data_IF_325889239224
#
_entry.id   IF_325889239224
#
_cell.length_a   1.000
_cell.length_b   1.000
_cell.length_c   1.000
_cell.angle_alpha   90.00
_cell.angle_beta   90.00
_cell.angle_gamma   90.00
#
_symmetry.space_group_name_H-M   'P 1'
#
loop_
_entity.id
_entity.type
_entity.pdbx_description
1 polymer ?
#
# COMPACT_ATOMS: atom_id res chain seq x y z
N UNK A 1 44.29 70.86 -4.99
CA UNK A 1 43.68 70.99 -4.21
C UNK A 1 42.39 69.68 -5.21
N UNK A 2 42.29 68.29 -5.24
CA UNK A 2 41.29 67.61 -5.65
C UNK A 2 40.32 67.50 -4.96
N UNK A 3 39.14 67.25 -5.36
CA UNK A 3 37.74 66.87 -5.10
C UNK A 3 37.35 65.80 -5.07
N UNK A 4 37.18 64.80 -3.96
CA UNK A 4 36.82 63.85 -3.65
C UNK A 4 35.05 63.70 -4.09
N UNK A 5 34.75 63.02 -4.95
CA UNK A 5 33.46 62.51 -5.33
C UNK A 5 33.06 61.06 -4.50
N UNK A 6 32.17 61.63 -3.52
CA UNK A 6 31.61 60.51 -3.27
C UNK A 6 30.03 59.41 -4.10
N UNK A 7 30.68 58.36 -4.28
CA UNK A 7 29.95 57.30 -4.92
C UNK A 7 28.59 56.98 -3.90
N UNK A 8 27.41 57.39 -3.67
CA UNK A 8 26.37 56.74 -3.46
C UNK A 8 25.80 55.38 -4.13
N UNK A 9 25.98 54.54 -3.08
CA UNK A 9 25.47 53.11 -4.32
C UNK A 9 24.28 53.05 -3.24
N UNK A 10 23.69 52.74 -4.22
CA UNK A 10 22.24 52.38 -4.43
C UNK A 10 22.03 50.90 -4.22
N UNK A 11 21.27 50.42 -2.67
CA UNK A 11 21.40 48.92 -2.57
C UNK A 11 19.73 48.75 -3.05
N UNK A 12 19.78 47.69 -3.82
CA UNK A 12 18.07 47.62 -4.40
C UNK A 12 17.98 46.62 -3.57
N UNK A 13 17.02 46.52 -2.58
CA UNK A 13 16.09 45.76 -1.70
C UNK A 13 15.10 44.65 -2.91
N UNK A 14 15.80 43.55 -3.26
CA UNK A 14 14.97 42.59 -4.05
C UNK A 14 13.78 41.92 -2.80
N UNK A 15 12.76 42.76 -2.91
CA UNK A 15 11.55 42.10 -2.40
C UNK A 15 11.32 40.37 -2.69
N UNK A 16 11.15 39.57 -1.43
CA UNK A 16 11.19 38.25 -1.78
C UNK A 16 9.76 38.04 -2.19
N UNK A 17 9.25 37.58 -3.00
CA UNK A 17 7.81 37.07 -2.75
C UNK A 17 6.87 37.21 -1.85
N UNK A 18 6.13 37.11 -1.53
CA UNK A 18 5.06 37.16 -0.52
C UNK A 18 4.59 35.68 -0.62
N UNK A 19 4.64 34.87 -0.21
CA UNK A 19 4.02 34.00 -0.21
C UNK A 19 2.19 34.19 0.70
N UNK A 20 1.61 33.98 -0.51
CA UNK A 20 0.21 33.80 -0.04
C UNK A 20 -0.22 32.84 1.08
N UNK A 21 -0.16 33.15 2.91
CA UNK A 21 -0.60 32.29 3.58
C UNK A 21 -1.98 31.74 3.50
N UNK A 22 -1.82 31.00 3.13
CA UNK A 22 -3.27 29.57 2.63
C UNK A 22 -3.95 29.31 4.09
N UNK A 23 -5.42 30.02 4.38
CA UNK A 23 -6.04 30.15 5.51
C UNK A 23 -5.87 28.78 6.28
N UNK A 24 -5.76 29.06 7.61
CA UNK A 24 -5.15 28.00 9.03
C UNK A 24 -6.59 26.89 8.84
N UNK A 25 -6.31 25.99 7.79
CA UNK A 25 -7.67 24.62 7.53
C UNK A 25 -7.98 24.33 9.50
N UNK A 26 -9.16 25.26 9.47
CA UNK A 26 -9.77 23.97 10.73
C UNK A 26 -8.98 22.89 11.12
N UNK A 27 -8.55 22.18 12.01
CA UNK A 27 -7.48 21.08 12.32
C UNK A 27 -8.78 20.03 12.42
N UNK A 28 -8.95 19.41 11.99
CA UNK A 28 -9.83 18.58 11.62
C UNK A 28 -9.20 17.28 12.41
N UNK A 29 -10.01 17.54 13.51
CA UNK A 29 -10.05 16.04 14.55
C UNK A 29 -10.11 14.93 13.99
N UNK A 30 -9.30 14.49 12.90
CA UNK A 30 -9.48 12.96 12.18
C UNK A 30 -8.58 12.07 13.25
N UNK A 31 -8.88 11.49 14.03
CA UNK A 31 -8.82 9.87 14.34
C UNK A 31 -7.92 9.22 13.43
N UNK A 32 -6.79 9.49 12.74
CA UNK A 32 -6.01 8.73 11.78
C UNK A 32 -5.26 7.48 13.05
N UNK A 33 -4.99 6.11 12.83
CA UNK A 33 -4.24 5.06 13.40
C UNK A 33 -3.16 5.52 12.88
N UNK A 34 -2.10 5.67 14.05
CA UNK A 34 -0.95 5.86 14.05
C UNK A 34 -0.14 5.04 14.88
N UNK A 35 1.10 4.40 13.87
CA UNK A 35 1.51 3.03 15.01
C UNK A 35 3.12 3.13 14.31
N UNK A 36 3.48 2.98 15.70
CA UNK A 36 5.09 2.86 15.53
C UNK A 36 5.17 1.25 15.53
N UNK A 37 5.67 0.77 14.58
CA UNK A 37 6.13 -0.64 13.79
C UNK A 37 7.06 -1.22 15.45
N UNK A 38 6.41 -2.02 16.09
CA UNK A 38 6.94 -2.71 17.14
C UNK A 38 7.71 -4.04 16.63
N UNK A 39 8.12 -4.60 17.16
CA UNK A 39 9.19 -5.79 16.57
C UNK A 39 10.20 -5.73 14.85
N UNK A 40 10.02 -4.72 14.90
CA UNK A 40 11.00 -4.23 13.51
C UNK A 40 12.33 -4.16 14.13
N UNK A 41 13.14 -5.06 13.56
CA UNK A 41 14.57 -5.52 13.85
C UNK A 41 15.48 -4.41 13.40
N UNK A 42 15.78 -3.87 15.01
CA UNK A 42 17.03 -2.73 14.40
C UNK A 42 18.29 -2.60 13.79
N UNK A 43 19.00 -3.97 13.44
CA UNK A 43 20.07 -4.25 12.99
C UNK A 43 19.70 -5.58 11.78
N UNK A 44 18.24 -5.64 11.51
CA UNK A 44 17.98 -6.58 10.47
C UNK A 44 18.64 -6.26 9.01
N UNK A 45 19.61 -7.21 8.81
CA UNK A 45 20.19 -7.70 7.12
C UNK A 45 19.02 -6.25 5.97
N UNK A 46 19.35 -5.72 5.11
CA UNK A 46 19.12 -4.71 4.28
C UNK A 46 18.10 -6.03 3.52
N UNK A 47 17.08 -5.54 3.34
CA UNK A 47 16.18 -5.45 1.92
C UNK A 47 16.61 -5.35 0.59
N UNK A 48 16.99 -6.73 -0.27
CA UNK A 48 17.05 -6.90 -1.41
C UNK A 48 16.04 -6.39 -2.68
N UNK A 49 16.16 -6.39 -3.43
CA UNK A 49 15.35 -6.86 -4.74
C UNK A 49 14.45 -7.87 -5.05
N UNK A 50 15.85 -8.98 -4.68
CA UNK A 50 15.41 -10.35 -4.83
C UNK A 50 14.29 -11.12 -3.89
N UNK A 51 14.47 -10.31 -2.44
CA UNK A 51 13.19 -10.51 -1.69
C UNK A 51 11.97 -10.21 -1.62
N UNK A 52 11.71 -8.24 -2.01
CA UNK A 52 10.71 -8.10 -2.90
C UNK A 52 9.69 -9.02 -3.94
N UNK A 53 10.50 -9.13 -5.05
CA UNK A 53 10.00 -10.10 -6.01
C UNK A 53 9.86 -10.85 -5.49
N UNK A 54 10.45 -11.68 -4.70
CA UNK A 54 9.79 -12.70 -3.82
C UNK A 54 8.79 -12.69 -3.20
N UNK A 55 8.53 -11.90 -2.41
CA UNK A 55 7.72 -11.52 -1.63
C UNK A 55 6.18 -11.17 -2.29
N UNK A 56 6.45 -10.26 -3.39
CA UNK A 56 5.08 -10.00 -4.21
C UNK A 56 4.55 -11.49 -5.28
N UNK A 57 5.68 -12.67 -5.75
CA UNK A 57 4.95 -13.40 -6.05
C UNK A 57 4.45 -14.05 -5.21
N UNK A 58 4.97 -13.93 -3.90
CA UNK A 58 4.23 -14.57 -3.00
C UNK A 58 2.82 -14.35 -2.42
N UNK A 59 2.49 -13.56 -2.63
CA UNK A 59 1.26 -12.46 -2.84
C UNK A 59 0.60 -12.92 -3.82
N UNK A 60 1.00 -12.77 -5.11
CA UNK A 60 0.10 -13.30 -6.39
C UNK A 60 -0.46 -14.49 -6.50
N UNK A 61 0.76 -15.78 -5.75
CA UNK A 61 0.45 -17.24 -5.56
C UNK A 61 -0.56 -17.09 -4.71
N UNK A 62 -0.67 -16.63 -3.66
CA UNK A 62 -1.71 -16.68 -2.61
C UNK A 62 -2.91 -15.99 -2.60
N UNK A 63 -3.08 -15.21 -3.97
CA UNK A 63 -4.39 -14.39 -4.27
C UNK A 63 -4.84 -15.81 -5.22
N UNK A 64 -4.16 -16.18 -6.06
CA UNK A 64 -5.13 -17.40 -7.02
C UNK A 64 -4.92 -18.57 -6.10
N UNK A 65 -4.41 -19.47 -4.94
CA UNK A 65 -4.82 -20.13 -4.37
C UNK A 65 -6.20 -19.62 -3.29
N UNK A 66 -6.13 -18.89 -2.77
CA UNK A 66 -6.99 -18.44 -2.24
C UNK A 66 -8.93 -18.58 -3.42
N UNK A 67 -8.60 -17.89 -4.55
CA UNK A 67 -9.37 -18.44 -5.29
C UNK A 67 -9.64 -19.58 -6.07
N UNK A 68 -8.99 -20.26 -6.02
CA UNK A 68 -8.61 -21.98 -6.61
C UNK A 68 -9.37 -22.57 -5.38
N UNK A 69 -9.39 -21.93 -3.66
CA UNK A 69 -9.64 -23.07 -2.35
C UNK A 69 -11.54 -22.30 -2.24
N UNK A 70 -11.78 -21.12 -3.23
CA UNK A 70 -13.21 -20.58 -3.01
C UNK A 70 -13.82 -21.32 -3.82
N UNK A 71 -13.50 -22.18 -5.10
CA UNK A 71 -14.04 -22.57 -6.13
C UNK A 71 -14.20 -24.02 -5.74
N UNK A 72 -13.09 -24.64 -4.85
CA UNK A 72 -13.18 -25.96 -4.62
C UNK A 72 -14.07 -26.48 -3.29
N UNK A 73 -13.77 -25.56 -2.28
CA UNK A 73 -13.97 -26.25 -0.99
C UNK A 73 -14.41 -24.98 -0.01
N UNK A 74 -15.30 -24.03 -0.94
CA UNK A 74 -16.19 -22.60 -0.92
C UNK A 74 -15.43 -21.70 0.26
N UNK A 75 -16.86 -20.81 0.72
CA UNK A 75 -16.03 -19.62 1.22
C UNK A 75 -15.51 -19.78 2.68
N UNK A 76 -15.97 -20.25 3.28
CA UNK A 76 -15.33 -20.78 4.87
C UNK A 76 -14.01 -21.77 4.60
N UNK A 77 -13.86 -22.23 3.83
CA UNK A 77 -12.22 -22.45 3.35
C UNK A 77 -11.62 -21.59 3.23
N UNK A 78 -11.58 -20.93 1.87
CA UNK A 78 -10.97 -19.72 1.39
C UNK A 78 -10.52 -18.48 2.28
N UNK A 79 -11.48 -18.55 3.02
CA UNK A 79 -11.46 -17.52 4.59
C UNK A 79 -10.29 -17.91 5.66
N UNK A 80 -10.23 -19.26 5.66
CA UNK A 80 -9.00 -19.81 6.67
C UNK A 80 -8.07 -19.40 5.76
N UNK A 81 -7.48 -19.63 4.70
CA UNK A 81 -6.86 -19.92 3.62
C UNK A 81 -6.10 -17.95 3.38
N UNK A 82 -6.81 -17.43 3.27
CA UNK A 82 -6.79 -16.06 3.27
C UNK A 82 -6.62 -15.15 4.75
N UNK A 83 -7.20 -15.83 6.15
CA UNK A 83 -6.59 -15.30 7.49
C UNK A 83 -5.04 -16.08 7.71
N UNK A 84 -4.78 -16.97 7.03
CA UNK A 84 -2.71 -17.59 7.46
C UNK A 84 -2.49 -16.72 6.33
N UNK A 85 -3.23 -15.84 4.92
CA UNK A 85 -1.97 -15.61 4.05
C UNK A 85 -1.83 -13.57 4.82
N UNK A 86 -2.95 -13.42 5.56
CA UNK A 86 -2.70 -12.25 6.09
C UNK A 86 -1.78 -12.31 7.33
N UNK A 87 -2.15 -13.71 8.23
CA UNK A 87 -1.12 -13.47 9.18
C UNK A 87 0.59 -14.01 9.13
N UNK A 88 0.80 -14.07 7.94
CA UNK A 88 1.85 -14.34 7.21
C UNK A 88 2.77 -13.19 6.30
N UNK A 89 2.05 -12.99 5.60
CA UNK A 89 2.41 -12.21 4.94
C UNK A 89 2.37 -10.40 5.01
N UNK A 90 1.14 -9.80 6.14
CA UNK A 90 1.00 -8.86 6.41
C UNK A 90 1.39 -8.48 7.67
N UNK A 91 1.41 -6.68 7.97
CA UNK A 91 2.23 -6.58 9.49
C UNK A 91 1.20 -6.48 10.44
N UNK A 92 -0.14 -6.96 10.54
CA UNK A 92 -0.98 -6.41 11.09
C UNK A 92 -0.77 -7.15 12.60
N UNK A 93 0.44 -7.76 13.12
CA UNK A 93 0.38 -8.33 14.00
C UNK A 93 1.70 -7.03 14.75
N UNK A 94 2.27 -6.05 13.79
CA UNK A 94 3.35 -5.39 14.33
C UNK A 94 2.35 -3.77 14.13
N UNK A 95 1.16 -3.89 13.74
CA UNK A 95 0.24 -2.54 14.09
C UNK A 95 -0.83 -2.35 12.90
N UNK A 96 -1.44 -1.27 12.66
CA UNK A 96 -2.27 -1.11 11.77
C UNK A 96 -1.61 -0.99 10.26
N UNK A 97 -2.02 -1.73 9.60
CA UNK A 97 -1.51 -1.46 7.68
C UNK A 97 -2.21 -0.85 6.76
N UNK A 98 -1.59 0.53 6.27
CA UNK A 98 -1.69 1.39 5.43
C UNK A 98 -2.58 0.68 4.15
N UNK A 99 -3.54 -0.10 4.22
CA UNK A 99 -4.26 -0.87 3.25
C UNK A 99 -5.47 0.31 2.63
N UNK A 100 -4.96 0.51 1.24
CA UNK A 100 -6.41 0.87 0.50
C UNK A 100 -6.52 0.00 -0.59
N UNK A 101 -8.01 -0.87 -0.62
CA UNK A 101 -8.34 -1.88 -1.59
C UNK A 101 -8.81 -1.08 -2.76
N UNK A 102 -8.31 -2.14 -4.08
CA UNK A 102 -8.71 -1.57 -4.98
C UNK A 102 -10.70 -1.37 -5.09
N UNK A 103 -11.32 -1.62 -4.62
CA UNK A 103 -12.64 -2.13 -5.28
C UNK A 103 -13.53 -1.46 -4.00
N UNK A 104 -12.57 -0.88 -2.37
CA UNK A 104 -13.25 -0.47 -1.45
C UNK A 104 -13.54 1.26 -1.86
N UNK A 105 -14.42 1.50 -0.98
CA UNK A 105 -14.66 3.14 -1.57
C UNK A 105 -16.03 3.34 -0.21
N UNK A 106 -16.29 4.80 0.13
CA UNK A 106 -17.03 5.20 1.38
C UNK A 106 -16.15 5.33 2.43
N UNK A 107 -16.65 5.17 3.72
CA UNK A 107 -16.86 5.07 5.06
C UNK A 107 -15.33 4.26 4.94
N UNK A 108 -15.45 3.27 4.54
CA UNK A 108 -14.86 1.68 4.68
C UNK A 108 -13.48 1.51 3.68
N UNK A 109 -12.89 2.78 2.93
CA UNK A 109 -12.02 2.91 1.98
C UNK A 109 -10.69 2.07 2.15
N UNK A 110 -10.21 2.51 3.12
CA UNK A 110 -9.56 2.10 4.16
C UNK A 110 -9.49 1.03 5.34
N UNK A 111 -8.49 -0.29 5.09
CA UNK A 111 -8.62 -1.09 5.38
C UNK A 111 -7.57 -1.77 6.90
N UNK A 112 -7.29 -0.59 7.72
CA UNK A 112 -6.01 -0.77 8.69
C UNK A 112 -6.03 -1.92 9.85
N UNK A 113 -7.12 -3.03 9.55
CA UNK A 113 -7.13 -3.46 10.58
C UNK A 113 -7.58 -5.02 10.04
N UNK A 114 -7.21 -6.20 10.64
CA UNK A 114 -6.60 -7.60 9.92
C UNK A 114 -8.26 -7.98 9.66
N UNK A 115 -9.03 -7.37 10.20
CA UNK A 115 -10.50 -8.08 10.29
C UNK A 115 -11.16 -7.48 8.44
N UNK A 116 -10.78 -5.89 8.18
CA UNK A 116 -11.48 -5.68 7.49
C UNK A 116 -10.37 -5.58 5.82
N UNK A 117 -9.09 -6.52 6.52
CA UNK A 117 -8.68 -6.73 5.15
C UNK A 117 -9.43 -8.29 4.45
N UNK A 118 -9.33 -9.07 5.65
CA UNK A 118 -10.18 -9.83 5.65
C UNK A 118 -11.60 -10.34 4.56
N UNK A 119 -12.45 -9.41 5.37
CA UNK A 119 -13.40 -8.90 4.76
C UNK A 119 -13.75 -8.69 3.23
N UNK A 120 -12.15 -7.85 2.83
CA UNK A 120 -12.43 -7.08 1.25
C UNK A 120 -11.74 -8.41 0.60
N UNK A 121 -11.05 -9.50 1.28
CA UNK A 121 -10.50 -10.36 0.35
C UNK A 121 -11.34 -11.78 -0.20
N UNK A 122 -12.59 -11.91 1.26
CA UNK A 122 -13.38 -13.16 1.15
C UNK A 122 -14.92 -12.54 1.45
N UNK A 123 -14.94 -11.26 1.41
CA UNK A 123 -16.33 -11.01 1.88
C UNK A 123 -17.13 -11.79 3.01
N UNK A 124 -18.69 -11.74 2.77
CA UNK A 124 -19.25 -12.12 4.17
C UNK A 124 -19.21 -12.03 5.78
N UNK A 125 -18.69 -10.52 5.76
CA UNK A 125 -18.54 -9.50 7.46
C UNK A 125 -19.74 -8.56 6.98
N UNK A 126 -20.87 -8.48 7.91
CA UNK A 126 -21.72 -7.55 8.20
C UNK A 126 -20.87 -6.82 8.13
N UNK A 127 -20.07 -5.90 9.14
CA UNK A 127 -19.48 -4.50 8.92
C UNK A 127 -18.93 -4.25 7.79
N UNK A 128 -18.64 -4.99 6.73
CA UNK A 128 -18.30 -4.98 5.37
C UNK A 128 -18.99 -5.21 4.35
N UNK A 129 -20.54 -4.89 4.40
CA UNK A 129 -21.62 -5.07 3.45
C UNK A 129 -21.54 -5.26 1.88
N UNK A 130 -21.11 -4.15 1.58
CA UNK A 130 -20.06 -4.35 -0.01
C UNK A 130 -19.07 -4.72 -0.41
N UNK A 131 -18.62 -5.93 0.55
CA UNK A 131 -17.32 -6.71 0.04
C UNK A 131 -17.85 -7.98 -0.11
N UNK A 132 -17.83 -8.35 -1.99
CA UNK A 132 -18.30 -9.30 -2.11
C UNK A 132 -16.59 -10.13 -2.02
N UNK A 133 -15.70 -10.28 -1.70
CA UNK A 133 -14.43 -10.90 -1.89
C UNK A 133 -13.73 -10.90 -3.32
N UNK A 134 -12.46 -9.49 -2.94
CA UNK A 134 -11.59 -9.68 -4.42
C UNK A 134 -11.22 -10.69 -4.62
N UNK A 135 -10.61 -11.54 -4.14
CA UNK A 135 -9.81 -12.99 -4.10
C UNK A 135 -10.64 -14.45 -4.66
N UNK A 136 -11.92 -14.16 -4.53
CA UNK A 136 -13.06 -14.91 -4.95
C UNK A 136 -13.46 -14.93 -6.36
N UNK A 137 -12.78 -13.90 -7.42
CA UNK A 137 -13.04 -13.13 -8.43
C UNK A 137 -12.56 -14.56 -9.53
N UNK A 138 -12.48 -15.75 -9.01
CA UNK A 138 -11.37 -16.47 -10.31
C UNK A 138 -10.36 -16.55 -10.65
N UNK A 139 -9.87 -16.01 -10.01
CA UNK A 139 -8.39 -15.29 -10.67
C UNK A 139 -7.88 -16.60 -10.59
N UNK A 140 -7.07 -17.19 -11.82
CA UNK A 140 -6.29 -18.38 -12.05
C UNK A 140 -4.64 -17.65 -12.37
N UNK A 141 -4.17 -16.59 -12.73
CA UNK A 141 -3.03 -16.22 -12.99
C UNK A 141 -2.37 -14.77 -12.78
N UNK A 142 -1.19 -14.39 -12.32
CA UNK A 142 -1.13 -13.31 -12.23
C UNK A 142 0.36 -12.59 -13.33
N UNK A 143 0.84 -11.49 -13.39
CA UNK A 143 2.00 -10.96 -13.87
C UNK A 143 2.27 -9.47 -12.78
N UNK A 144 3.69 -8.98 -12.22
CA UNK A 144 3.88 -8.31 -12.09
C UNK A 144 4.79 -7.30 -12.76
N UNK A 145 4.62 -6.21 -13.13
CA UNK A 145 5.73 -5.12 -13.52
C UNK A 145 5.45 -3.76 -12.80
N UNK A 146 6.92 -3.97 -12.15
CA UNK A 146 7.53 -3.17 -11.43
C UNK A 146 8.08 -2.00 -12.10
N UNK A 147 7.37 -0.66 -11.83
CA UNK A 147 7.73 0.51 -12.20
C UNK A 147 9.16 0.68 -11.73
N UNK A 148 9.32 0.71 -10.29
CA UNK A 148 10.04 0.94 -9.25
C UNK A 148 9.89 -0.02 -7.83
N UNK A 149 11.25 -0.37 -7.45
CA UNK A 149 11.87 -0.67 -6.30
C UNK A 149 12.41 0.17 -5.65
N UNK A 150 12.45 0.37 -4.46
CA UNK A 150 13.16 1.64 -3.67
C UNK A 150 13.64 0.45 -2.38
N UNK A 151 14.81 1.08 -1.77
CA UNK A 151 15.14 -0.07 -1.05
C UNK A 151 15.79 0.93 0.21
N UNK A 152 15.29 0.58 1.22
CA UNK A 152 16.58 1.92 2.28
C UNK A 152 16.75 0.59 3.79
N UNK A 153 17.50 -0.06 3.81
CA UNK A 153 17.74 -0.79 4.73
C UNK A 153 16.66 -1.54 5.11
N UNK A 154 16.11 -2.21 6.67
CA UNK A 154 14.63 -2.79 6.67
C UNK A 154 13.51 -2.63 6.00
N UNK A 155 13.60 -2.06 5.46
CA UNK A 155 12.21 -1.14 4.52
C UNK A 155 12.59 -1.19 3.59
N UNK A 156 11.21 -1.39 2.02
CA UNK A 156 11.11 -1.05 1.21
C UNK A 156 9.71 -0.42 0.76
N UNK A 157 9.91 -0.10 -0.55
CA UNK A 157 8.65 0.41 -1.18
C UNK A 157 8.81 -0.15 -2.52
N UNK A 158 7.65 -0.77 -3.41
CA UNK A 158 7.70 -0.73 -4.96
C UNK A 158 6.10 0.07 -5.15
N UNK A 159 6.40 0.09 -6.39
CA UNK A 159 5.52 0.58 -7.57
C UNK A 159 5.44 -0.03 -8.93
N UNK A 160 4.14 -0.36 -9.41
CA UNK A 160 3.76 -0.64 -10.64
C UNK A 160 2.44 -1.06 -10.85
N UNK A 161 2.42 -2.27 -12.11
CA UNK A 161 1.45 -2.87 -12.51
C UNK A 161 1.15 -4.64 -11.66
N UNK A 162 -0.16 -5.10 -11.89
CA UNK A 162 -0.29 -6.50 -11.76
C UNK A 162 -1.42 -6.46 -12.10
N UNK A 163 -1.47 -7.53 -13.08
CA UNK A 163 -2.41 -7.88 -13.91
C UNK A 163 -2.62 -8.96 -13.55
N UNK A 164 -4.39 -9.25 -13.40
CA UNK A 164 -4.93 -10.58 -12.87
C UNK A 164 -5.84 -11.26 -13.57
N UNK A 165 -5.33 -12.04 -14.63
CA UNK A 165 -6.39 -12.84 -14.94
C UNK A 165 -7.48 -14.30 -14.30
N UNK A 166 -8.76 -13.84 -14.76
CA UNK A 166 -9.72 -14.58 -14.12
C UNK A 166 -9.94 -16.63 -15.29
N UNK A 167 -10.65 -17.00 -14.58
CA UNK A 167 -11.06 -18.38 -15.42
C UNK A 167 -11.91 -17.84 -16.01
N UNK A 168 -12.45 -16.37 -16.87
CA UNK A 168 -12.87 -16.48 -18.01
C UNK A 168 -11.88 -16.15 -19.11
N UNK A 169 -10.89 -15.85 -18.35
CA UNK A 169 -9.29 -14.76 -19.44
C UNK A 169 -9.45 -13.37 -19.69
N UNK A 170 -10.66 -13.23 -18.97
CA UNK A 170 -10.44 -11.99 -18.89
C UNK A 170 -9.64 -11.22 -18.03
N UNK A 171 -8.84 -9.93 -18.50
CA UNK A 171 -7.73 -9.47 -17.38
C UNK A 171 -8.17 -8.13 -16.69
N UNK A 172 -7.63 -8.03 -15.78
CA UNK A 172 -8.22 -6.63 -14.74
C UNK A 172 -6.30 -6.50 -14.36
N UNK A 173 -6.49 -4.97 -15.10
CA UNK A 173 -4.78 -4.51 -14.38
C UNK A 173 -5.64 -3.69 -13.18
N UNK A 174 -4.53 -3.54 -12.36
CA UNK A 174 -4.37 -2.65 -11.29
C UNK A 174 -3.42 -1.83 -11.13
N UNK A 175 -3.27 -0.79 -10.67
CA UNK A 175 -2.30 0.39 -10.49
C UNK A 175 -1.72 -0.46 -8.61
N UNK A 176 -0.50 -0.52 -8.47
CA UNK A 176 -0.16 -1.10 -7.01
C UNK A 176 0.74 -0.78 -6.62
N UNK A 177 1.02 -0.03 -5.52
CA UNK A 177 2.07 0.31 -4.57
C UNK A 177 2.19 -0.34 -3.39
N UNK A 178 3.46 -1.16 -2.72
CA UNK A 178 3.55 -2.01 -1.15
C UNK A 178 4.35 -1.86 -0.80
N UNK A 179 4.75 -1.52 0.61
CA UNK A 179 5.73 -1.17 1.50
C UNK A 179 5.85 -2.13 2.20
N UNK A 180 7.40 -2.28 2.81
CA UNK A 180 7.34 -3.90 3.46
C UNK A 180 8.11 -3.25 4.55
N UNK A 181 8.39 -4.23 5.72
CA UNK A 181 9.52 -3.89 6.73
C UNK A 181 9.72 -5.41 6.88
N UNK A 182 11.16 -5.61 7.53
CA UNK A 182 11.74 -6.59 7.91
C UNK A 182 11.15 -6.88 9.50
N UNK A 183 10.66 -7.47 9.90
CA UNK A 183 10.03 -8.13 11.31
C UNK A 183 11.24 -8.94 11.93
N UNK A 184 11.29 -8.73 13.25
CA UNK A 184 12.46 -9.28 13.96
C UNK A 184 12.69 -10.82 14.01
N UNK A 185 11.77 -11.56 13.02
CA UNK A 185 12.45 -13.42 12.73
C UNK A 185 12.87 -12.96 11.39
N UNK A 186 13.09 -11.96 10.69
CA UNK A 186 13.55 -11.51 9.32
C UNK A 186 12.73 -11.63 8.03
N UNK A 187 11.61 -11.77 8.52
CA UNK A 187 10.61 -11.55 7.47
C UNK A 187 9.97 -10.55 7.26
N UNK A 188 9.73 -10.51 5.37
CA UNK A 188 9.08 -9.46 5.26
C UNK A 188 7.63 -9.16 5.63
N UNK A 189 7.11 -8.11 6.07
CA UNK A 189 5.69 -7.89 6.47
C UNK A 189 5.70 -6.63 5.27
N UNK A 190 4.03 -6.84 4.70
CA UNK A 190 3.50 -5.35 4.29
C UNK A 190 2.77 -4.89 5.06
N UNK A 191 3.30 -3.62 4.74
CA UNK A 191 2.99 -2.47 5.72
C UNK A 191 2.07 -1.03 5.36
N UNK A 192 2.21 -1.20 4.19
CA UNK A 192 1.76 -0.84 2.80
C UNK A 192 1.19 -1.40 1.70
N UNK A 193 -0.46 -1.28 1.26
CA UNK A 193 -0.91 -1.80 0.11
C UNK A 193 -1.75 -0.95 -0.82
N UNK A 194 -1.46 -0.32 -1.11
CA UNK A 194 -2.13 0.69 -1.96
C UNK A 194 -2.42 0.10 -3.27
N UNK A 195 -3.66 -0.04 -3.84
CA UNK A 195 -4.43 -0.73 -5.28
C UNK A 195 -6.04 0.53 -5.42
N UNK A 196 -5.34 0.67 -6.77
CA UNK A 196 -6.27 0.82 -8.01
C UNK A 196 -6.69 1.04 -9.44
N UNK A 197 -7.45 0.65 -9.46
CA UNK A 197 -7.71 0.77 -11.30
C UNK A 197 -6.98 2.16 -12.12
N UNK A 198 -6.35 1.70 -13.13
CA UNK A 198 -6.03 2.63 -13.76
C UNK A 198 -7.17 3.74 -14.30
N UNK A 199 -6.49 5.10 -14.47
CA UNK A 199 -7.16 5.84 -14.68
C UNK A 199 -8.13 6.40 -15.87
N UNK A 200 -8.89 6.49 -15.98
CA UNK A 200 -9.28 6.29 -17.73
C UNK A 200 -10.14 8.12 -17.61
N UNK A 201 -9.67 9.02 -18.35
CA UNK A 201 -9.91 10.21 -18.59
C UNK A 201 -12.11 9.34 -19.39
N UNK A 202 -12.73 10.20 -18.99
CA UNK A 202 -14.25 10.46 -19.66
C UNK A 202 -14.46 11.32 -20.65
#
# INVERSE_FOLDING_TARGET
MPKILALAGLASLLAAPAYAQLPATTAHTDTYAVATLGGVAPAAAPITVAEVEAAQRAWGNALVAISTEYKTNGQAAAARLAGQVLDTAYGYSLGPVAFKPTLASGETTFRTTREGALAYFVGGDANFPSDTGFALKGWQSYAIDNAAIVLNGSTAISTGNVMLTNDKGEVTTVNKSWGWVRDANGALRIVLHHSSLPYSAH
#
